data_IF_529378873738
#
_entry.id   IF_529378873738
#
_cell.length_a   1.000
_cell.length_b   1.000
_cell.length_c   1.000
_cell.angle_alpha   90.00
_cell.angle_beta   90.00
_cell.angle_gamma   90.00
#
_symmetry.space_group_name_H-M   'P 1'
#
loop_
_entity.id
_entity.type
_entity.pdbx_description
1 polymer ?
#
# COMPACT_ATOMS: atom_id res chain seq x y z
N UNK A 1 -89.14 27.23 16.67
CA UNK A 1 -89.27 28.79 17.53
C UNK A 1 -87.39 28.26 17.95
N UNK A 2 -86.59 29.09 17.43
CA UNK A 2 -85.07 29.15 17.28
C UNK A 2 -84.58 28.31 16.90
N UNK A 3 -83.25 28.68 15.60
CA UNK A 3 -82.43 29.26 16.11
C UNK A 3 -81.58 29.03 16.98
N UNK A 4 -80.41 28.21 17.10
CA UNK A 4 -79.41 28.88 15.28
C UNK A 4 -77.59 28.14 16.20
N UNK A 5 -76.88 27.88 15.31
CA UNK A 5 -75.52 28.03 15.07
C UNK A 5 -74.45 27.49 16.26
N UNK A 6 -73.10 26.64 15.94
CA UNK A 6 -71.90 26.83 16.54
C UNK A 6 -71.43 26.06 15.31
N UNK A 7 -70.18 26.72 14.71
CA UNK A 7 -68.72 26.48 14.36
C UNK A 7 -67.72 25.41 14.65
N UNK A 8 -67.14 24.85 14.95
CA UNK A 8 -65.57 24.92 14.77
C UNK A 8 -65.42 24.02 13.66
N UNK A 9 -64.75 24.69 12.64
CA UNK A 9 -63.50 23.88 11.23
C UNK A 9 -62.07 23.45 11.65
N UNK A 10 -61.51 22.72 11.27
CA UNK A 10 -60.10 22.59 11.40
C UNK A 10 -59.36 21.07 11.04
N UNK A 11 -59.43 21.15 9.98
CA UNK A 11 -58.00 19.52 9.66
C UNK A 11 -58.10 18.40 9.09
N UNK A 12 -58.39 18.70 7.63
CA UNK A 12 -57.62 17.63 7.14
C UNK A 12 -55.94 17.88 6.74
N UNK A 13 -55.36 16.75 7.43
CA UNK A 13 -54.14 16.63 7.40
C UNK A 13 -54.05 15.53 6.20
N UNK A 14 -53.47 15.78 4.90
CA UNK A 14 -53.14 15.30 4.08
C UNK A 14 -51.59 14.95 4.94
N UNK A 15 -51.05 13.23 4.97
CA UNK A 15 -50.30 12.47 5.08
C UNK A 15 -49.32 12.50 3.77
N UNK A 16 -48.64 13.27 4.11
CA UNK A 16 -46.79 13.57 3.23
C UNK A 16 -46.11 12.21 3.41
N UNK A 17 -46.64 11.15 2.57
CA UNK A 17 -44.98 9.89 2.27
C UNK A 17 -44.35 10.76 2.48
N UNK A 18 -43.35 11.02 3.44
CA UNK A 18 -42.37 11.37 3.58
C UNK A 18 -41.34 9.76 3.67
N UNK A 19 -41.14 9.91 1.92
CA UNK A 19 -40.11 9.03 1.97
C UNK A 19 -38.53 9.19 2.60
N UNK A 20 -38.84 8.63 3.80
CA UNK A 20 -37.39 8.53 4.33
C UNK A 20 -36.56 7.63 3.73
N UNK A 21 -35.57 8.58 3.14
CA UNK A 21 -34.25 7.51 2.19
C UNK A 21 -33.61 6.99 3.46
N UNK A 22 -33.79 5.36 3.39
CA UNK A 22 -32.99 4.37 3.73
C UNK A 22 -31.40 4.71 3.16
N UNK A 23 -30.63 5.55 4.26
CA UNK A 23 -29.60 5.70 4.23
C UNK A 23 -28.75 4.71 3.85
N UNK A 24 -27.96 5.03 2.46
CA UNK A 24 -26.72 3.49 2.07
C UNK A 24 -25.80 3.74 3.04
N UNK A 25 -26.06 3.06 3.80
CA UNK A 25 -25.36 2.91 4.64
C UNK A 25 -24.92 0.63 4.84
N UNK A 26 -24.77 0.06 3.89
CA UNK A 26 -24.94 -1.10 3.93
C UNK A 26 -24.27 -1.78 2.51
N UNK A 27 -22.98 -1.21 2.26
CA UNK A 27 -22.18 -1.49 1.06
C UNK A 27 -20.88 -1.08 1.44
N UNK A 28 -20.30 -0.54 2.46
CA UNK A 28 -18.67 -0.13 2.29
C UNK A 28 -17.85 -0.68 2.91
N UNK A 29 -18.17 -2.30 3.28
CA UNK A 29 -17.59 -3.23 4.58
C UNK A 29 -16.33 -3.85 4.00
N UNK A 30 -15.64 -3.47 2.87
CA UNK A 30 -14.42 -3.41 2.55
C UNK A 30 -13.66 -3.06 1.13
N UNK A 31 -14.17 -1.84 1.29
CA UNK A 31 -13.79 -1.18 -0.28
C UNK A 31 -12.48 -0.29 0.23
N UNK A 32 -12.91 1.08 1.33
CA UNK A 32 -11.76 1.53 1.82
C UNK A 32 -10.96 0.62 2.69
N UNK A 33 -9.45 0.68 2.86
CA UNK A 33 -8.86 0.33 3.19
C UNK A 33 -8.76 0.51 4.95
N UNK A 34 -8.47 -0.33 5.78
CA UNK A 34 -8.24 -0.38 7.07
C UNK A 34 -7.25 0.54 7.47
N UNK A 35 -7.50 1.45 8.79
CA UNK A 35 -6.43 2.10 8.88
C UNK A 35 -5.87 1.66 10.43
N UNK A 36 -4.59 1.42 10.29
CA UNK A 36 -3.67 2.20 11.53
C UNK A 36 -3.39 3.18 12.02
N UNK A 37 -3.38 3.70 13.37
CA UNK A 37 -3.16 4.99 13.70
C UNK A 37 -1.06 5.20 14.58
N UNK A 38 -1.15 5.81 13.85
CA UNK A 38 0.73 6.25 13.69
C UNK A 38 0.94 7.44 14.84
N UNK A 39 1.09 6.88 16.11
CA UNK A 39 1.52 8.34 16.88
C UNK A 39 2.56 9.84 16.33
N UNK A 40 1.93 10.94 17.02
CA UNK A 40 2.87 11.67 16.94
C UNK A 40 3.76 11.61 17.75
N UNK A 41 5.48 11.88 17.10
CA UNK A 41 6.24 11.56 17.94
C UNK A 41 7.80 10.95 17.21
N UNK A 42 8.65 10.76 18.33
CA UNK A 42 10.41 10.80 16.96
C UNK A 42 10.62 9.25 17.20
N UNK A 43 11.53 8.94 15.80
CA UNK A 43 11.92 8.35 15.26
C UNK A 43 12.92 8.18 14.32
N UNK A 44 13.58 6.72 14.39
CA UNK A 44 14.92 6.81 13.83
C UNK A 44 14.99 6.34 12.45
N UNK A 45 14.51 7.43 11.43
CA UNK A 45 14.68 7.25 9.72
C UNK A 45 16.45 6.64 9.44
N UNK A 46 16.13 5.79 8.43
CA UNK A 46 17.48 5.49 7.75
C UNK A 46 18.14 4.52 8.42
N UNK A 47 19.53 4.50 7.90
CA UNK A 47 20.09 3.20 8.19
C UNK A 47 21.33 3.65 8.58
N UNK A 48 22.38 3.51 9.68
CA UNK A 48 23.99 3.87 9.47
C UNK A 48 24.76 2.46 8.91
N UNK A 49 25.97 2.95 9.03
CA UNK A 49 27.15 2.12 8.34
C UNK A 49 26.92 0.22 8.69
N UNK A 50 26.66 0.18 10.72
CA UNK A 50 26.36 -0.62 11.30
C UNK A 50 25.12 -1.55 10.26
N UNK A 51 24.10 -0.67 10.27
CA UNK A 51 23.08 -1.66 9.46
C UNK A 51 23.01 -2.60 8.01
N UNK A 52 23.89 -0.64 7.28
CA UNK A 52 24.23 -1.43 5.97
C UNK A 52 24.83 -2.34 5.71
N UNK A 53 26.05 -2.45 6.42
CA UNK A 53 27.08 -3.46 6.20
C UNK A 53 25.99 -4.90 6.92
N UNK A 54 24.95 -4.91 7.43
CA UNK A 54 24.19 -6.09 8.26
C UNK A 54 23.32 -6.53 6.93
N UNK A 55 23.04 -5.93 5.78
CA UNK A 55 22.67 -6.10 5.07
C UNK A 55 23.56 -7.05 3.68
N UNK A 56 24.44 -5.97 3.43
CA UNK A 56 25.19 -6.43 2.52
C UNK A 56 25.94 -8.26 2.99
N UNK A 57 25.92 -8.07 4.05
CA UNK A 57 26.51 -9.68 4.42
C UNK A 57 25.34 -10.76 4.54
N UNK A 58 23.82 -10.51 4.96
CA UNK A 58 22.87 -10.79 4.98
C UNK A 58 22.59 -11.47 2.89
N UNK A 59 22.79 -10.70 2.23
CA UNK A 59 22.35 -11.06 0.59
C UNK A 59 23.91 -11.86 0.59
N UNK A 60 25.01 -11.52 0.62
CA UNK A 60 25.98 -12.34 0.46
C UNK A 60 25.99 -13.64 0.82
N UNK A 61 25.52 -13.73 2.18
CA UNK A 61 25.52 -15.30 2.46
C UNK A 61 24.11 -15.98 1.76
N UNK A 62 23.22 -15.32 1.33
CA UNK A 62 22.41 -16.00 0.47
C UNK A 62 22.18 -16.28 -0.92
N UNK A 63 23.24 -15.35 -1.48
CA UNK A 63 23.83 -15.68 -2.68
C UNK A 63 25.01 -16.23 -3.36
N UNK A 64 25.83 -16.07 -2.06
CA UNK A 64 26.96 -16.98 -2.37
C UNK A 64 28.28 -15.84 -2.91
N UNK A 65 27.99 -14.68 -3.26
CA UNK A 65 28.31 -13.57 -3.68
C UNK A 65 28.11 -12.10 -3.67
N UNK A 66 29.27 -11.24 -3.78
CA UNK A 66 28.58 -9.87 -3.24
C UNK A 66 28.06 -9.25 -4.57
N UNK A 67 27.28 -10.00 -5.18
CA UNK A 67 26.25 -9.14 -6.17
C UNK A 67 25.82 -7.57 -5.45
N UNK A 68 25.32 -7.57 -4.31
CA UNK A 68 24.34 -6.34 -3.63
C UNK A 68 25.42 -5.14 -3.51
N UNK A 69 26.60 -5.82 -2.91
CA UNK A 69 27.87 -4.95 -2.54
C UNK A 69 28.53 -3.80 -4.03
N UNK A 70 28.37 -5.09 -5.16
CA UNK A 70 29.03 -4.96 -6.20
C UNK A 70 28.42 -3.13 -6.71
N UNK A 71 27.42 -3.64 -6.80
CA UNK A 71 25.89 -3.01 -7.13
C UNK A 71 25.33 -1.68 -6.29
N UNK A 72 26.42 -1.88 -4.63
CA UNK A 72 25.89 -0.58 -4.04
C UNK A 72 24.38 -0.49 -3.65
N UNK A 73 23.80 -1.53 -3.26
CA UNK A 73 22.24 -1.36 -3.14
C UNK A 73 22.36 -0.59 -2.25
N UNK A 74 22.84 -0.22 -1.16
CA UNK A 74 22.10 -0.14 0.32
C UNK A 74 23.02 1.53 0.87
N UNK A 75 23.78 1.66 -0.40
CA UNK A 75 24.76 3.00 -0.19
C UNK A 75 24.00 4.59 -0.58
N UNK A 76 22.38 4.08 -1.01
CA UNK A 76 22.05 5.60 -1.17
C UNK A 76 20.76 5.64 -0.34
N UNK A 77 20.59 4.87 0.56
CA UNK A 77 20.25 5.19 2.16
C UNK A 77 19.76 6.07 2.91
N UNK A 78 19.53 7.02 3.12
CA UNK A 78 19.25 8.16 3.73
C UNK A 78 20.40 7.65 5.08
N UNK A 79 21.19 8.75 5.75
CA UNK A 79 22.08 8.19 6.76
C UNK A 79 21.21 8.10 7.66
N UNK A 80 21.14 7.66 9.26
CA UNK A 80 20.38 7.46 10.36
C UNK A 80 20.59 8.96 11.25
N UNK A 81 18.91 9.47 11.35
CA UNK A 81 18.75 10.29 12.06
C UNK A 81 17.45 10.39 13.02
N UNK A 82 17.02 10.92 13.39
CA UNK A 82 16.32 11.05 14.67
C UNK A 82 15.16 12.30 14.07
N UNK A 83 13.76 11.96 13.43
CA UNK A 83 13.17 12.82 13.47
C UNK A 83 11.51 12.75 13.62
N UNK A 84 10.93 13.91 14.10
CA UNK A 84 9.66 13.65 14.69
C UNK A 84 8.77 14.06 13.41
N UNK A 85 7.81 13.12 13.72
CA UNK A 85 6.66 12.97 12.81
C UNK A 85 5.52 13.51 13.69
N UNK A 86 4.65 14.68 12.83
CA UNK A 86 3.19 14.64 13.63
C UNK A 86 2.09 13.04 13.63
N UNK A 87 1.00 12.96 13.98
CA UNK A 87 0.03 11.70 14.09
C UNK A 87 -0.29 12.01 12.86
N UNK A 88 -0.92 10.60 12.43
CA UNK A 88 -1.17 10.44 10.62
C UNK A 88 -1.85 8.80 11.28
N UNK A 89 -2.82 8.61 9.89
CA UNK A 89 -3.41 7.32 9.85
C UNK A 89 -2.80 6.46 8.23
N UNK A 90 -2.76 5.46 8.74
CA UNK A 90 -1.57 4.78 7.33
C UNK A 90 -2.28 3.31 7.36
N UNK A 91 -2.51 2.91 5.65
CA UNK A 91 -3.29 1.60 5.41
C UNK A 91 -2.37 0.19 6.43
N UNK A 92 -3.14 -0.42 7.07
CA UNK A 92 -3.02 -1.77 7.99
C UNK A 92 -2.37 -2.39 7.30
N UNK A 93 -2.55 -3.06 6.04
CA UNK A 93 -2.15 -3.25 4.27
C UNK A 93 -1.65 -2.66 3.44
N UNK A 94 -1.17 -3.50 2.19
CA UNK A 94 -1.10 -2.58 0.88
C UNK A 94 -2.44 -2.72 0.77
N UNK A 95 -3.29 -2.02 -0.52
CA UNK A 95 -4.24 -1.95 -1.24
C UNK A 95 -4.61 -3.36 -1.85
N UNK A 96 -5.48 -4.06 -1.72
CA UNK A 96 -6.00 -5.04 -1.97
C UNK A 96 -6.68 -5.21 -3.45
N UNK A 97 -6.63 -6.34 -4.43
CA UNK A 97 -6.96 -6.29 -5.78
C UNK A 97 -8.74 -5.80 -5.75
N UNK A 98 -9.78 -6.17 -4.51
CA UNK A 98 -11.10 -6.03 -4.04
C UNK A 98 -11.09 -4.37 -3.92
N UNK A 99 -10.61 -3.84 -3.14
CA UNK A 99 -10.54 -2.58 -2.74
C UNK A 99 -9.80 -1.28 -3.93
N UNK A 100 -9.18 -1.88 -4.73
CA UNK A 100 -9.21 -1.42 -6.13
C UNK A 100 -9.81 -1.69 -7.09
N UNK A 101 -10.46 -2.98 -7.19
CA UNK A 101 -12.13 -2.77 -8.19
C UNK A 101 -13.23 -1.79 -8.18
N UNK A 102 -13.29 -2.18 -6.50
CA UNK A 102 -14.45 -0.63 -6.20
C UNK A 102 -13.93 0.71 -7.28
N UNK A 103 -12.71 1.02 -6.70
CA UNK A 103 -12.07 2.29 -8.14
C UNK A 103 -12.64 2.47 -9.44
N UNK A 104 -11.77 1.20 -9.69
CA UNK A 104 -11.81 0.85 -11.44
C UNK A 104 -13.52 1.12 -11.65
N UNK A 105 -14.55 0.46 -11.04
CA UNK A 105 -15.92 0.18 -11.18
C UNK A 105 -16.43 1.77 -11.20
N UNK A 106 -16.00 2.27 -9.81
CA UNK A 106 -16.83 3.40 -10.09
C UNK A 106 -16.40 4.59 -10.69
N UNK A 107 -15.12 4.39 -11.39
CA UNK A 107 -14.39 5.79 -12.24
C UNK A 107 -14.26 5.75 -13.74
N UNK A 108 -14.12 3.87 -13.89
CA UNK A 108 -14.12 3.83 -15.17
C UNK A 108 -12.39 3.96 -15.36
N UNK A 109 -12.26 4.19 -14.09
CA UNK A 109 -10.45 4.09 -14.31
C UNK A 109 -9.39 2.62 -14.88
N UNK A 110 -8.61 2.55 -15.87
CA UNK A 110 -8.58 1.37 -16.61
C UNK A 110 -7.91 0.35 -15.42
N UNK A 111 -8.01 -0.66 -15.90
CA UNK A 111 -7.57 -2.06 -15.27
C UNK A 111 -6.32 -2.26 -15.13
N UNK A 112 -5.49 -2.81 -13.82
CA UNK A 112 -4.23 -3.26 -13.95
C UNK A 112 -4.11 -4.50 -15.25
N UNK A 113 -3.68 -3.83 -16.22
CA UNK A 113 -3.34 -4.67 -17.43
C UNK A 113 -2.41 -4.07 -17.86
N UNK A 114 -1.55 -4.45 -18.69
CA UNK A 114 -0.32 -4.53 -19.67
C UNK A 114 -0.51 -5.03 -21.09
N UNK A 115 0.20 -4.82 -21.96
CA UNK A 115 0.29 -5.12 -23.28
C UNK A 115 1.41 -5.94 -23.62
N UNK A 116 1.43 -7.34 -23.97
CA UNK A 116 3.20 -7.91 -24.16
C UNK A 116 3.82 -7.45 -25.04
N UNK A 117 4.01 -6.25 -25.69
CA UNK A 117 4.63 -5.16 -26.09
C UNK A 117 4.83 -4.22 -25.56
N UNK A 118 4.14 -3.54 -24.52
CA UNK A 118 4.51 -2.44 -23.74
C UNK A 118 5.01 -3.04 -22.11
N UNK A 119 5.09 -4.66 -21.85
CA UNK A 119 5.46 -4.94 -21.22
C UNK A 119 7.28 -5.43 -21.11
N UNK A 120 7.49 -5.88 -22.73
CA UNK A 120 8.83 -6.21 -22.89
C UNK A 120 9.27 -5.11 -23.63
N UNK A 121 9.03 -3.94 -23.73
CA UNK A 121 9.72 -2.21 -23.58
C UNK A 121 10.34 -1.79 -22.32
N UNK A 122 9.45 -2.35 -21.30
CA UNK A 122 10.19 -1.63 -19.58
C UNK A 122 11.44 -2.40 -19.51
N UNK A 123 11.63 -3.50 -20.26
CA UNK A 123 12.98 -4.22 -19.98
C UNK A 123 13.29 -4.80 -19.29
N UNK A 124 12.51 -5.55 -17.97
CA UNK A 124 11.94 -6.19 -16.81
C UNK A 124 12.88 -7.43 -17.18
N UNK A 125 13.11 -8.41 -15.98
CA UNK A 125 13.67 -9.40 -15.96
C UNK A 125 12.85 -10.82 -16.08
N UNK A 126 11.38 -10.68 -16.20
CA UNK A 126 10.69 -11.38 -16.30
C UNK A 126 9.64 -11.36 -17.77
N UNK A 127 9.71 -12.62 -18.22
CA UNK A 127 9.01 -12.58 -19.38
C UNK A 127 7.33 -12.30 -19.35
N UNK A 128 6.31 -12.10 -20.77
CA UNK A 128 5.40 -11.85 -20.51
C UNK A 128 4.36 -13.00 -19.81
N UNK A 129 4.49 -13.88 -20.12
CA UNK A 129 4.08 -15.13 -19.69
C UNK A 129 4.22 -15.74 -17.42
N UNK A 130 4.96 -14.42 -16.84
CA UNK A 130 5.23 -14.71 -16.01
C UNK A 130 4.34 -13.85 -15.29
N UNK A 131 3.76 -13.04 -16.21
CA UNK A 131 3.17 -12.20 -15.22
C UNK A 131 1.28 -12.24 -15.56
N UNK A 132 1.16 -13.00 -16.36
CA UNK A 132 -0.02 -13.30 -16.81
C UNK A 132 -1.52 -13.44 -16.07
N UNK A 133 -0.58 -14.29 -14.55
CA UNK A 133 -1.08 -14.62 -13.23
C UNK A 133 -2.10 -13.64 -12.51
N UNK A 134 -1.22 -12.23 -13.08
CA UNK A 134 -1.56 -10.80 -12.05
C UNK A 134 -2.47 -10.00 -13.35
N UNK A 135 -2.71 -10.61 -13.88
CA UNK A 135 -2.92 -9.20 -15.48
C UNK A 135 -4.63 -9.35 -15.16
N UNK A 136 -5.28 -8.87 -14.93
CA UNK A 136 -6.75 -7.91 -15.12
C UNK A 136 -7.51 -8.58 -16.13
N UNK A 137 -8.58 -8.74 -15.76
CA UNK A 137 -9.43 -9.61 -17.32
C UNK A 137 -11.06 -8.88 -16.92
N UNK A 138 -11.00 -8.56 -18.20
CA UNK A 138 -12.93 -7.69 -18.32
C UNK A 138 -13.24 -6.81 -16.82
N UNK A 139 -12.25 -5.57 -16.56
CA UNK A 139 -12.39 -4.89 -15.32
C UNK A 139 -11.96 -5.65 -14.05
N UNK A 140 -12.02 -6.88 -14.20
CA UNK A 140 -12.58 -7.92 -13.00
C UNK A 140 -10.63 -8.63 -12.47
N UNK A 141 -10.90 -8.56 -11.36
CA UNK A 141 -9.27 -8.88 -10.39
C UNK A 141 -8.82 -10.01 -10.87
N UNK A 142 -7.73 -10.65 -11.02
CA UNK A 142 -7.42 -11.89 -11.09
C UNK A 142 -7.83 -12.95 -10.14
N UNK A 143 -8.43 -14.21 -10.58
CA UNK A 143 -9.48 -14.93 -10.16
C UNK A 143 -8.66 -15.70 -8.41
N UNK A 144 -9.24 -15.36 -7.74
CA UNK A 144 -8.72 -16.06 -6.30
C UNK A 144 -7.88 -15.20 -5.62
N UNK A 145 -7.79 -14.21 -6.10
CA UNK A 145 -6.98 -12.89 -5.61
C UNK A 145 -7.36 -11.85 -5.32
N UNK A 146 -8.29 -11.53 -4.76
CA UNK A 146 -9.15 -10.39 -4.18
C UNK A 146 -8.63 -9.86 -2.85
N UNK A 147 -7.94 -10.97 -2.39
CA UNK A 147 -7.22 -10.14 -1.00
C UNK A 147 -5.73 -10.25 -0.79
N UNK A 148 -5.47 -10.17 -2.28
CA UNK A 148 -4.36 -10.30 -2.51
C UNK A 148 -3.99 -8.81 -2.81
N UNK A 149 -2.33 -8.18 -2.73
CA UNK A 149 -1.88 -6.82 -2.86
C UNK A 149 -2.39 -6.59 -4.57
N UNK A 150 -2.76 -5.41 -4.99
CA UNK A 150 -2.97 -5.00 -5.87
C UNK A 150 -1.38 -4.75 -6.80
N UNK A 151 -1.18 -5.22 -7.76
CA UNK A 151 0.11 -4.77 -8.26
C UNK A 151 -0.16 -4.68 -9.81
N UNK A 152 0.79 -4.74 -11.02
CA UNK A 152 0.72 -3.90 -12.20
C UNK A 152 -0.13 -2.30 -12.23
N UNK A 153 0.66 -1.86 -11.58
CA UNK A 153 -0.35 -0.14 -11.52
C UNK A 153 1.25 0.71 -10.94
N UNK A 154 0.49 1.47 -12.01
CA UNK A 154 2.18 3.02 -11.62
C UNK A 154 1.61 3.54 -10.87
N UNK A 155 2.59 4.72 -10.67
CA UNK A 155 2.77 5.62 -9.57
C UNK A 155 1.32 6.56 -9.58
N UNK A 156 1.16 6.91 -10.74
CA UNK A 156 0.20 7.57 -11.12
C UNK A 156 -1.17 6.50 -10.57
N UNK A 157 -1.20 5.66 -11.30
CA UNK A 157 -2.63 4.50 -10.94
C UNK A 157 -2.53 4.68 -9.56
N UNK A 158 -1.90 4.50 -8.71
CA UNK A 158 -1.86 4.56 -7.42
C UNK A 158 -2.36 5.69 -6.19
N UNK A 159 -1.50 7.03 -7.08
CA UNK A 159 -2.27 8.22 -6.57
C UNK A 159 -3.59 8.93 -7.15
N UNK A 160 -3.87 7.86 -8.21
CA UNK A 160 -5.36 8.15 -8.93
C UNK A 160 -6.63 7.94 -7.85
N UNK A 161 -6.22 6.38 -7.33
CA UNK A 161 -6.78 5.78 -6.34
C UNK A 161 -7.01 6.67 -5.17
N UNK A 162 -5.66 7.03 -4.69
CA UNK A 162 -5.79 8.02 -2.93
C UNK A 162 -6.60 9.00 -3.57
N UNK A 163 -6.75 10.12 -4.81
CA UNK A 163 -7.49 11.38 -4.81
C UNK A 163 -8.93 10.76 -4.92
N UNK A 164 -9.57 9.12 -5.93
CA UNK A 164 -10.71 8.89 -5.12
C UNK A 164 -11.39 8.54 -3.84
N UNK A 165 -10.67 7.84 -3.25
CA UNK A 165 -10.83 7.89 -2.10
C UNK A 165 -10.96 9.09 -1.06
N UNK A 166 -10.64 10.01 -1.29
CA UNK A 166 -10.16 11.79 -0.94
C UNK A 166 -11.61 11.92 -1.07
N UNK A 167 -11.97 11.81 -2.45
CA UNK A 167 -13.67 12.67 -2.96
C UNK A 167 -14.33 11.59 -2.85
N UNK A 168 -14.41 10.02 -2.42
CA UNK A 168 -15.26 9.39 -1.71
C UNK A 168 -15.97 9.57 -0.11
N UNK A 169 -14.22 10.44 0.82
CA UNK A 169 -14.67 10.13 1.75
C UNK A 169 -14.65 11.45 2.54
N UNK A 170 -14.22 12.26 1.52
CA UNK A 170 -14.28 13.54 2.52
C UNK A 170 -13.05 14.05 3.54
N UNK A 171 -12.04 12.80 3.44
CA UNK A 171 -11.30 13.52 4.01
C UNK A 171 -10.00 13.66 2.91
N UNK A 172 -8.64 13.65 3.10
CA UNK A 172 -7.13 14.03 2.66
C UNK A 172 -6.91 12.59 2.59
N UNK A 173 -6.33 11.62 1.54
CA UNK A 173 -5.95 10.75 1.53
C UNK A 173 -5.00 10.88 0.42
N UNK A 174 -3.79 10.24 0.49
CA UNK A 174 -2.48 10.44 -0.44
C UNK A 174 -1.76 8.96 -0.14
N UNK A 175 -0.36 8.80 -1.27
CA UNK A 175 0.37 8.17 -0.89
C UNK A 175 1.36 8.17 0.34
N UNK A 176 1.68 7.76 1.42
CA UNK A 176 2.84 7.69 2.12
C UNK A 176 4.25 8.19 1.52
N UNK A 177 4.68 8.89 2.03
CA UNK A 177 6.31 9.86 1.74
C UNK A 177 7.21 9.26 2.37
N UNK A 178 8.17 8.40 2.32
CA UNK A 178 9.45 7.53 2.36
C UNK A 178 9.49 7.74 3.97
N UNK A 179 9.32 8.78 4.84
CA UNK A 179 9.30 9.11 6.66
C UNK A 179 8.34 8.19 6.43
N UNK A 180 6.98 8.63 6.52
CA UNK A 180 5.70 8.06 6.82
C UNK A 180 5.61 6.48 6.62
N UNK A 181 6.31 5.93 5.86
CA UNK A 181 6.36 4.87 5.25
C UNK A 181 7.37 4.56 6.08
N UNK A 182 8.69 4.53 6.75
CA UNK A 182 9.33 3.90 7.45
C UNK A 182 8.92 4.00 8.43
N UNK A 183 8.60 4.99 9.43
CA UNK A 183 8.22 5.30 10.85
C UNK A 183 6.89 4.47 11.08
N UNK A 184 6.29 3.78 10.04
CA UNK A 184 4.91 2.97 10.20
C UNK A 184 5.60 1.72 10.26
N UNK A 185 6.33 1.27 9.46
CA UNK A 185 7.10 -0.01 9.03
C UNK A 185 7.62 -0.26 10.45
N UNK A 186 8.95 0.29 10.44
CA UNK A 186 9.80 0.03 11.90
C UNK A 186 9.98 0.71 13.02
N UNK A 187 9.03 1.49 13.60
CA UNK A 187 8.57 1.45 14.99
C UNK A 187 9.96 2.49 15.20
N UNK A 188 9.26 2.70 16.33
CA UNK A 188 10.57 4.34 16.69
C UNK A 188 12.14 4.10 17.07
N UNK A 189 12.07 2.70 17.54
CA UNK A 189 13.20 2.60 17.77
C UNK A 189 14.76 2.41 17.12
N UNK A 190 14.23 2.11 15.29
CA UNK A 190 15.14 2.43 14.46
C UNK A 190 15.99 0.86 14.40
N UNK A 191 15.18 -0.20 14.61
CA UNK A 191 15.61 -1.83 14.50
C UNK A 191 15.10 -1.92 12.78
N UNK A 192 16.48 -2.81 12.70
CA UNK A 192 16.76 -3.50 11.01
C UNK A 192 15.50 -3.91 10.62
N UNK A 193 14.63 -4.42 10.98
CA UNK A 193 12.77 -5.43 10.84
C UNK A 193 12.06 -4.81 12.27
N UNK A 194 11.23 -5.07 11.48
CA UNK A 194 9.54 -4.43 12.50
C UNK A 194 9.46 -5.65 13.60
N UNK A 195 10.41 -6.83 13.96
CA UNK A 195 10.97 -7.64 14.76
C UNK A 195 12.20 -7.38 15.69
N UNK A 196 12.73 -6.54 15.19
CA UNK A 196 14.28 -6.49 16.13
C UNK A 196 15.10 -6.59 14.67
N UNK A 197 16.44 -6.44 15.19
CA UNK A 197 17.52 -6.51 14.49
C UNK A 197 18.73 -7.77 13.53
N UNK A 198 18.22 -8.79 13.91
CA UNK A 198 18.21 -9.89 13.27
C UNK A 198 16.94 -10.27 12.23
N UNK A 199 17.57 -10.49 11.19
CA UNK A 199 16.82 -11.26 9.95
C UNK A 199 15.96 -12.60 10.25
N UNK A 200 14.69 -12.60 9.88
CA UNK A 200 13.95 -14.48 10.05
C UNK A 200 13.29 -14.30 8.90
N UNK A 201 13.61 -14.86 8.29
CA UNK A 201 12.49 -15.57 7.18
C UNK A 201 11.52 -16.21 6.56
N UNK A 202 11.06 -16.66 8.23
CA UNK A 202 9.63 -17.34 8.80
C UNK A 202 8.35 -16.00 8.52
N UNK A 203 8.98 -14.72 9.65
CA UNK A 203 8.22 -13.32 9.53
C UNK A 203 7.98 -12.49 8.30
N UNK A 204 8.07 -12.55 6.99
CA UNK A 204 7.80 -12.18 5.64
C UNK A 204 7.39 -12.90 4.62
N UNK A 205 6.90 -12.00 3.47
CA UNK A 205 7.01 -13.45 2.22
C UNK A 205 8.16 -12.47 1.07
N UNK A 206 9.00 -13.86 0.92
CA UNK A 206 10.07 -13.02 0.48
C UNK A 206 10.64 -14.49 -0.73
N UNK A 207 11.72 -14.39 -1.41
CA UNK A 207 12.37 -15.64 -1.83
C UNK A 207 13.14 -16.38 -1.03
N UNK A 208 13.25 -15.96 0.53
CA UNK A 208 13.86 -16.84 1.23
C UNK A 208 12.92 -18.03 1.64
N UNK A 209 11.79 -17.98 1.48
CA UNK A 209 10.57 -19.02 1.95
C UNK A 209 9.96 -19.16 1.17
N UNK A 210 9.67 -18.47 0.19
CA UNK A 210 8.63 -18.62 -1.00
C UNK A 210 7.34 -18.03 -0.76
N UNK A 211 6.35 -18.00 -1.39
CA UNK A 211 6.05 -19.01 -1.93
C UNK A 211 6.18 -18.72 -3.79
N UNK A 212 7.71 -17.38 -3.64
CA UNK A 212 7.25 -16.67 -5.05
C UNK A 212 6.32 -16.66 -5.79
N UNK A 213 5.24 -16.32 -5.08
CA UNK A 213 3.84 -15.24 -5.53
C UNK A 213 4.12 -14.06 -4.25
N UNK A 214 2.83 -12.86 -4.70
CA UNK A 214 2.13 -12.71 -3.51
C UNK A 214 1.21 -13.78 -3.13
N UNK A 215 1.12 -13.66 -1.31
CA UNK A 215 -0.54 -13.88 -0.35
C UNK A 215 -1.24 -13.07 -0.14
N UNK A 216 -2.51 -13.72 0.31
CA UNK A 216 -3.45 -12.60 0.91
C UNK A 216 -2.66 -11.48 1.92
N UNK A 217 -3.06 -10.39 2.15
CA UNK A 217 -2.68 -9.79 3.25
C UNK A 217 -2.98 -9.84 4.36
N UNK A 218 -2.18 -9.69 5.47
CA UNK A 218 -1.85 -9.72 6.44
C UNK A 218 -1.52 -11.28 7.08
N UNK A 219 -0.63 -12.28 6.24
CA UNK A 219 -0.53 -13.10 6.63
C UNK A 219 0.92 -13.55 7.59
N UNK A 220 1.45 -12.43 7.63
CA UNK A 220 2.39 -12.59 8.85
C UNK A 220 2.35 -11.30 9.90
N UNK A 221 3.21 -11.36 11.22
CA UNK A 221 2.82 -10.92 11.98
C UNK A 221 2.95 -9.01 11.63
N UNK A 222 2.39 -8.32 12.85
CA UNK A 222 2.16 -7.18 12.31
C UNK A 222 3.59 -6.57 13.02
N UNK A 223 3.72 -5.36 12.36
CA UNK A 223 4.76 -4.56 13.61
C UNK A 223 4.70 -3.65 14.39
N UNK A 224 5.47 -3.15 14.74
CA UNK A 224 5.23 -2.14 16.03
C UNK A 224 4.06 -1.51 16.07
N UNK A 225 3.47 -0.56 15.42
CA UNK A 225 2.43 -0.07 15.40
C UNK A 225 0.92 -0.85 14.39
N UNK A 226 1.01 -2.14 14.31
CA UNK A 226 -0.27 -3.01 14.08
C UNK A 226 -0.07 -2.41 12.16
N UNK A 227 1.20 -2.54 11.70
CA UNK A 227 1.04 -2.50 10.43
C UNK A 227 1.56 -3.57 9.97
N UNK A 228 0.83 -4.56 9.16
CA UNK A 228 1.03 -5.72 7.91
C UNK A 228 1.83 -5.51 7.05
N UNK A 229 3.01 -6.53 6.18
CA UNK A 229 3.40 -6.48 5.06
C UNK A 229 4.38 -5.61 4.90
N UNK A 230 4.54 -4.72 6.15
CA UNK A 230 5.85 -3.80 6.01
C UNK A 230 7.07 -4.22 5.54
N UNK A 231 7.35 -5.57 5.05
CA UNK A 231 8.23 -5.58 4.58
C UNK A 231 8.16 -6.98 3.66
N UNK A 232 8.71 -6.86 2.89
CA UNK A 232 8.47 -8.63 2.19
C UNK A 232 7.29 -8.45 1.44
N UNK A 233 6.35 -9.75 0.76
CA UNK A 233 5.16 -9.07 -0.07
C UNK A 233 5.52 -8.48 -1.53
N UNK A 234 4.71 -6.98 -1.55
CA UNK A 234 5.37 -6.30 -2.73
C UNK A 234 6.33 -5.01 -1.95
N UNK A 235 7.04 -4.23 -2.96
CA UNK A 235 7.47 -3.11 -2.86
C UNK A 235 6.18 -2.24 -2.74
N UNK A 236 6.42 -0.71 -2.41
CA UNK A 236 5.13 -0.36 -1.83
C UNK A 236 5.25 0.85 -2.77
N UNK A 237 5.07 1.84 -3.92
CA UNK A 237 4.76 3.07 -4.40
C UNK A 237 5.14 4.48 -2.97
N UNK A 238 5.44 5.34 -2.90
CA UNK A 238 5.50 6.30 -2.00
C UNK A 238 5.34 7.52 -2.92
N UNK A 239 5.17 8.86 -2.04
CA UNK A 239 5.03 10.13 -2.61
C UNK A 239 6.36 10.86 -2.93
N UNK A 240 7.66 10.13 -2.45
CA UNK A 240 8.74 11.02 -2.33
C UNK A 240 9.32 10.49 -3.92
N UNK A 241 10.22 11.55 -4.35
CA UNK A 241 11.09 11.22 -5.40
C UNK A 241 12.46 10.97 -4.99
N UNK A 242 12.84 10.35 -6.06
CA UNK A 242 14.74 10.05 -6.27
C UNK A 242 14.98 10.64 -7.04
N UNK A 243 14.40 11.05 -8.30
CA UNK A 243 14.82 11.98 -9.25
C UNK A 243 13.30 12.43 -10.22
N UNK A 244 13.82 13.45 -10.89
CA UNK A 244 12.74 13.59 -11.97
C UNK A 244 12.21 12.50 -12.89
N UNK A 245 11.01 12.47 -12.68
CA UNK A 245 10.29 10.98 -13.24
C UNK A 245 10.15 9.48 -12.74
N UNK A 246 11.01 9.65 -11.15
CA UNK A 246 10.91 8.70 -10.56
C UNK A 246 10.59 9.16 -8.91
N UNK A 247 9.93 7.55 -8.32
CA UNK A 247 9.47 7.63 -7.05
C UNK A 247 10.34 6.42 -6.04
N UNK A 248 10.18 6.63 -4.59
CA UNK A 248 11.03 5.82 -4.10
C UNK A 248 9.67 4.44 -3.72
N UNK A 249 10.44 3.28 -4.00
CA UNK A 249 9.38 2.10 -3.57
C UNK A 249 10.39 1.39 -2.32
N UNK A 250 9.36 0.92 -1.49
CA UNK A 250 9.95 0.28 -0.27
C UNK A 250 9.57 -1.02 0.57
N UNK A 251 9.77 -1.91 0.94
CA UNK A 251 9.19 -2.96 1.36
C UNK A 251 10.26 -4.01 1.29
N UNK A 252 10.46 -4.10 -0.10
CA UNK A 252 11.25 -5.11 -0.68
C UNK A 252 9.84 -5.78 -1.35
N UNK A 253 10.05 -7.03 -2.09
CA UNK A 253 9.14 -7.99 -2.50
C UNK A 253 9.18 -9.88 -2.37
N UNK A 254 8.22 -10.22 -2.34
CA UNK A 254 8.13 -11.68 -2.76
C UNK A 254 8.63 -12.52 -3.26
N UNK A 255 10.05 -11.89 -4.48
CA UNK A 255 10.62 -12.55 -5.28
C UNK A 255 12.16 -12.22 -4.51
N UNK A 256 12.28 -11.34 -3.38
CA UNK A 256 13.25 -10.42 -2.88
C UNK A 256 14.31 -11.98 -2.43
N UNK A 257 15.43 -12.13 -2.52
CA UNK A 257 16.37 -13.03 -1.57
C UNK A 257 17.15 -12.23 -1.43
N UNK A 258 17.55 -12.46 0.37
CA UNK A 258 18.39 -12.20 1.26
C UNK A 258 18.28 -10.80 1.00
N UNK A 259 17.01 -10.56 2.57
CA UNK A 259 15.83 -9.42 2.52
C UNK A 259 16.45 -8.12 2.93
N UNK A 260 18.00 -7.70 2.25
CA UNK A 260 18.61 -6.71 3.15
C UNK A 260 17.71 -5.64 2.37
N UNK A 261 16.77 -6.10 1.36
CA UNK A 261 16.15 -4.87 0.96
C UNK A 261 14.79 -4.82 1.44
N UNK A 262 14.48 -5.61 2.21
CA UNK A 262 13.36 -6.12 2.69
C UNK A 262 13.24 -4.90 3.80
N UNK A 263 14.55 -4.32 4.12
CA UNK A 263 14.90 -3.80 5.59
C UNK A 263 13.78 -2.32 5.04
N UNK A 264 13.13 -1.71 6.45
CA UNK A 264 12.27 -0.54 6.28
C UNK A 264 13.51 0.47 5.81
N UNK A 265 14.56 0.77 5.63
CA UNK A 265 15.42 1.58 5.74
C UNK A 265 16.01 1.49 4.17
N UNK A 266 16.05 0.80 3.48
CA UNK A 266 16.28 0.27 2.26
C UNK A 266 15.37 1.12 1.59
N UNK A 267 15.51 1.67 0.10
CA UNK A 267 14.99 2.65 -0.82
C UNK A 267 15.11 2.23 -2.41
N UNK A 268 15.02 1.95 -2.58
CA UNK A 268 14.56 1.98 -4.49
C UNK A 268 13.88 3.18 -5.36
N UNK A 269 14.37 3.49 -6.22
CA UNK A 269 14.15 4.33 -7.11
C UNK A 269 13.48 3.84 -8.51
N UNK A 270 12.10 3.64 -9.05
CA UNK A 270 11.65 3.18 -10.26
C UNK A 270 11.13 4.28 -10.98
N UNK A 271 10.98 4.60 -12.42
CA UNK A 271 10.29 5.46 -13.42
C UNK A 271 8.74 5.12 -12.48
N UNK A 272 8.14 6.12 -12.73
CA UNK A 272 6.50 6.81 -11.90
C UNK A 272 5.92 5.52 -13.06
N UNK A 273 6.09 5.85 -14.30
CA UNK A 273 5.18 5.08 -15.27
C UNK A 273 5.46 3.33 -14.91
N UNK A 274 6.02 2.83 -14.57
CA UNK A 274 6.69 1.97 -14.10
C UNK A 274 5.30 1.00 -13.85
N UNK A 275 4.89 -0.74 -14.45
CA UNK A 275 3.98 -0.99 -14.12
C UNK A 275 4.75 -2.77 -13.58
N UNK A 276 4.56 -3.22 -12.67
CA UNK A 276 5.39 -4.41 -12.33
C UNK A 276 4.37 -5.23 -11.13
N UNK A 277 4.56 -6.72 -11.20
CA UNK A 277 4.05 -7.42 -10.42
C UNK A 277 4.78 -7.97 -9.12
N UNK A 278 5.76 -6.85 -8.37
CA UNK A 278 6.18 -6.61 -7.44
C UNK A 278 6.13 -5.57 -6.42
N UNK A 279 5.14 -4.76 -7.47
CA UNK A 279 5.08 -3.42 -7.39
C UNK A 279 3.37 -2.89 -6.50
N UNK A 280 3.20 -2.69 -5.61
CA UNK A 280 2.11 -2.29 -4.77
C UNK A 280 2.08 -1.28 -4.53
N UNK A 281 1.21 -1.05 -3.34
CA UNK A 281 0.79 0.38 -2.99
C UNK A 281 0.14 0.21 -1.36
N UNK A 282 0.14 1.00 -0.37
CA UNK A 282 -0.68 1.27 0.61
C UNK A 282 -0.93 3.04 0.65
N UNK A 283 -2.02 3.58 1.61
CA UNK A 283 -2.23 4.93 1.12
C UNK A 283 -2.31 5.23 2.81
N UNK A 284 -1.96 6.72 2.84
CA UNK A 284 -2.20 7.22 4.45
C UNK A 284 -3.02 8.42 4.26
N UNK A 285 -3.96 9.03 5.53
CA UNK A 285 -4.59 9.80 5.43
C UNK A 285 -4.26 10.94 6.63
N UNK A 286 -4.10 12.15 6.54
CA UNK A 286 -4.01 13.43 7.42
C UNK A 286 -4.94 13.26 8.35
N UNK A 287 -4.31 13.64 9.59
CA UNK A 287 -4.98 13.92 11.09
C UNK A 287 -5.26 15.32 11.23
#
# INVERSE_FOLDING_TARGET
>A
MRLGNCIVDIGKFCAVACVVGVSQAQAANGEIPEMVQIPSGWFWQGSDSVERQYAYQIDEQVYGHDISRRNRWYDLESDKWHVHLLGYDIGKTPVTNDQYAAFVQETGHPAPDISQEDWERQGLIYNYETILPFLWNDDSPPTGRGDHPVVLVSWQDANAYAQWLSDKTGDTWHLPDELHWEKAARGPDGTFYPWGNIFDADRLNSADKGPFDTMPVGQFEEGPFGLYDGVGQVFEWTSSSSQAGYRIVKGGSWDDRGCGVCRPAARHGRPEFLKHILIGFRVMRDR
#
